data_IF_041519409121
#
_entry.id   IF_041519409121
#
_cell.length_a   1.000
_cell.length_b   1.000
_cell.length_c   1.000
_cell.angle_alpha   90.00
_cell.angle_beta   90.00
_cell.angle_gamma   90.00
#
_symmetry.space_group_name_H-M   'P 1'
#
loop_
_entity.id
_entity.type
_entity.pdbx_description
1 polymer ?
#
# COMPACT_ATOMS: atom_id res chain seq x y z
N UNK A 1 22.23 3.62 4.89
CA UNK A 1 21.79 2.41 4.04
C UNK A 1 20.27 2.24 3.66
N UNK A 2 19.37 1.73 2.43
CA UNK A 2 18.60 2.24 2.03
C UNK A 2 17.61 1.34 2.79
N UNK A 3 17.60 -0.02 3.30
CA UNK A 3 16.43 -0.91 4.13
C UNK A 3 16.12 0.07 5.54
N UNK A 4 16.92 0.72 5.76
CA UNK A 4 16.95 1.65 7.47
C UNK A 4 15.48 2.18 7.24
N UNK A 5 15.54 3.14 6.18
CA UNK A 5 14.25 4.46 6.12
C UNK A 5 12.91 3.90 6.10
N UNK A 6 13.45 2.53 5.52
CA UNK A 6 11.98 1.67 4.82
C UNK A 6 11.55 1.03 6.62
N UNK A 7 12.08 0.35 7.82
CA UNK A 7 11.98 0.21 8.59
C UNK A 7 11.43 0.82 9.87
N UNK A 8 12.27 1.87 9.85
CA UNK A 8 11.60 3.36 10.84
C UNK A 8 10.57 4.19 10.31
N UNK A 9 10.37 3.76 8.83
CA UNK A 9 8.57 4.51 8.49
C UNK A 9 7.60 3.84 8.82
N UNK A 10 8.04 2.14 8.41
CA UNK A 10 6.84 0.81 9.02
C UNK A 10 6.89 1.05 10.89
N UNK A 11 7.49 1.53 11.19
CA UNK A 11 7.84 1.77 12.49
C UNK A 11 7.07 2.62 13.17
N UNK A 12 7.54 4.03 12.76
CA UNK A 12 6.54 5.40 12.77
C UNK A 12 4.57 4.77 12.38
N UNK A 13 4.90 4.41 11.52
CA UNK A 13 3.39 4.59 10.86
C UNK A 13 2.87 3.27 11.95
N UNK A 14 3.22 1.80 12.19
CA UNK A 14 2.74 0.99 13.31
C UNK A 14 2.49 1.45 14.82
N UNK A 15 3.39 2.66 15.26
CA UNK A 15 3.36 3.07 16.42
C UNK A 15 2.53 4.31 16.79
N UNK A 16 1.36 4.89 15.23
CA UNK A 16 0.40 5.96 15.42
C UNK A 16 -1.13 4.56 16.26
N UNK A 17 -1.96 5.44 17.14
CA UNK A 17 -2.60 4.92 17.80
C UNK A 17 -3.72 4.51 17.11
N UNK A 18 -4.40 3.35 16.66
CA UNK A 18 -5.62 2.91 15.55
C UNK A 18 -4.99 2.35 14.55
N UNK A 19 -3.50 2.14 14.34
CA UNK A 19 -3.19 1.41 13.37
C UNK A 19 -3.00 -0.07 13.78
N UNK A 20 -3.73 -0.81 13.12
CA UNK A 20 -4.32 -2.43 13.17
C UNK A 20 -3.16 -3.35 12.40
N UNK A 21 -3.09 -2.60 11.54
CA UNK A 21 -2.30 -3.21 10.69
C UNK A 21 -1.26 -2.65 9.34
N UNK A 22 0.22 -2.84 9.21
CA UNK A 22 0.56 -2.45 8.17
C UNK A 22 0.79 -3.33 6.71
N UNK A 23 0.48 -3.14 5.54
CA UNK A 23 1.03 -3.84 4.66
C UNK A 23 1.58 -3.40 3.66
N UNK A 24 2.64 -4.01 2.99
CA UNK A 24 3.59 -3.32 2.01
C UNK A 24 2.98 -4.58 0.74
N UNK A 25 2.69 -3.78 -0.01
CA UNK A 25 2.18 -5.10 -0.94
C UNK A 25 2.85 -3.91 -2.21
N UNK A 26 2.94 -5.11 -3.72
CA UNK A 26 3.90 -5.02 -4.72
C UNK A 26 2.52 -4.45 -5.46
N UNK A 27 2.70 -4.75 -6.99
CA UNK A 27 1.79 -4.31 -7.91
C UNK A 27 1.21 -5.50 -8.08
N UNK A 28 1.33 -6.43 -8.27
CA UNK A 28 0.79 -7.80 -8.71
C UNK A 28 -0.30 -8.06 -7.45
N UNK A 29 -0.58 -7.27 -6.39
CA UNK A 29 -1.11 -7.54 -4.98
C UNK A 29 -0.90 -8.30 -4.30
N UNK A 30 0.76 -9.03 -4.22
CA UNK A 30 1.05 -9.48 -3.33
C UNK A 30 1.96 -8.91 -2.18
N UNK A 31 1.50 -9.13 -0.79
CA UNK A 31 2.14 -8.73 0.12
C UNK A 31 3.45 -8.83 0.51
N UNK A 32 4.06 -7.94 0.61
CA UNK A 32 5.97 -8.13 0.68
C UNK A 32 6.27 -7.93 1.93
N UNK A 33 5.40 -7.23 3.01
CA UNK A 33 5.29 -7.44 4.62
C UNK A 33 4.02 -7.08 4.93
N UNK A 34 4.23 -7.79 6.21
CA UNK A 34 2.63 -7.86 6.90
C UNK A 34 3.43 -7.47 8.60
N UNK A 35 2.47 -6.55 9.21
CA UNK A 35 2.74 -6.52 10.23
C UNK A 35 1.92 -7.34 11.50
N UNK A 36 0.43 -8.13 10.53
CA UNK A 36 -0.45 -8.79 10.73
C UNK A 36 0.21 -10.47 11.07
N UNK A 37 -0.33 -11.33 12.00
CA UNK A 37 0.17 -12.45 11.85
C UNK A 37 -1.17 -13.04 10.92
N UNK A 38 -2.40 -12.83 10.65
CA UNK A 38 -3.37 -12.69 9.75
C UNK A 38 -2.98 -12.99 8.40
N UNK A 39 -2.41 -14.36 7.71
CA UNK A 39 -2.39 -14.15 6.31
C UNK A 39 -3.51 -14.22 5.32
N UNK A 40 -4.21 -14.56 5.36
CA UNK A 40 -5.88 -14.37 4.78
C UNK A 40 -6.11 -12.98 4.64
N UNK A 41 -6.54 -12.24 6.27
CA UNK A 41 -6.67 -10.80 5.93
C UNK A 41 -5.54 -10.23 5.08
N UNK A 42 -3.88 -10.52 5.16
CA UNK A 42 -3.41 -9.30 4.05
C UNK A 42 -3.27 -9.92 2.75
N UNK A 43 -3.81 -11.25 2.65
CA UNK A 43 -3.62 -11.75 0.98
C UNK A 43 -4.94 -10.88 0.47
N UNK A 44 -6.19 -11.09 0.95
CA UNK A 44 -7.29 -10.35 0.21
C UNK A 44 -7.43 -9.09 0.33
N UNK A 45 -6.60 -8.00 1.28
CA UNK A 45 -6.46 -6.87 1.57
C UNK A 45 -5.88 -6.02 0.42
N UNK A 46 -5.01 -6.82 0.28
CA UNK A 46 -3.69 -6.37 -0.85
C UNK A 46 -4.40 -6.97 -2.43
N UNK A 47 -5.10 -7.66 -2.49
CA UNK A 47 -5.92 -7.93 -4.13
C UNK A 47 -6.70 -7.16 -4.23
N UNK A 48 -7.70 -6.22 -3.13
CA UNK A 48 -8.35 -5.96 -3.35
C UNK A 48 -7.97 -4.20 -3.32
N UNK A 49 -6.87 -3.73 -2.57
CA UNK A 49 -6.14 -2.84 -2.51
C UNK A 49 -5.21 -2.13 -4.08
N UNK A 50 -5.12 -3.54 -4.56
CA UNK A 50 -4.32 -3.50 -5.89
C UNK A 50 -5.56 -3.43 -7.23
N UNK A 51 -6.20 -3.91 -6.92
CA UNK A 51 -7.40 -3.93 -8.27
C UNK A 51 -8.20 -2.61 -8.50
N UNK A 52 -8.38 -1.86 -6.70
CA UNK A 52 -8.58 -0.92 -6.66
C UNK A 52 -8.27 0.56 -7.03
N UNK A 53 -6.50 0.48 -7.10
CA UNK A 53 -5.42 1.46 -7.70
C UNK A 53 -5.53 1.43 -8.95
N UNK A 54 -5.56 0.00 -9.23
CA UNK A 54 -5.43 -0.26 -11.07
C UNK A 54 -6.73 0.51 -11.75
N UNK A 55 -7.83 0.47 -10.74
CA UNK A 55 -9.17 1.08 -11.42
C UNK A 55 -9.01 2.65 -11.41
N UNK A 56 -8.75 3.32 -10.05
CA UNK A 56 -8.76 4.45 -10.43
C UNK A 56 -7.81 5.03 -10.95
N UNK A 57 -6.20 4.27 -11.29
CA UNK A 57 -5.36 4.87 -12.18
C UNK A 57 -5.71 5.15 -13.38
N UNK A 58 -6.36 3.87 -13.81
CA UNK A 58 -7.31 3.78 -15.30
C UNK A 58 -8.67 4.73 -15.28
N UNK A 59 -9.37 5.39 -14.48
CA UNK A 59 -10.00 6.27 -14.37
C UNK A 59 -9.30 7.92 -14.27
N UNK A 60 -8.16 7.84 -13.53
CA UNK A 60 -7.42 9.26 -13.74
C UNK A 60 -6.99 9.65 -14.84
N UNK A 61 -5.97 8.13 -15.51
CA UNK A 61 -5.35 8.60 -17.05
C UNK A 61 -6.84 8.80 -18.13
N UNK A 62 -7.85 8.57 -18.04
CA UNK A 62 -8.80 8.72 -19.14
C UNK A 62 -9.91 10.12 -19.08
N UNK A 63 -9.20 10.96 -17.68
CA UNK A 63 -9.70 12.12 -17.47
C UNK A 63 -8.81 13.27 -17.88
N UNK A 64 -7.23 13.06 -17.47
CA UNK A 64 -6.00 13.75 -17.88
C UNK A 64 -5.52 13.15 -18.04
N UNK A 65 -4.95 12.27 -19.43
CA UNK A 65 -3.44 11.49 -19.81
C UNK A 65 -2.21 12.21 -18.99
N UNK A 66 -2.04 13.31 -18.62
CA UNK A 66 -0.76 13.74 -18.02
C UNK A 66 -0.99 13.93 -16.69
N UNK A 67 -1.72 13.27 -16.13
CA UNK A 67 -1.57 13.58 -14.60
C UNK A 67 -1.17 11.74 -13.87
N UNK A 68 -0.14 11.50 -13.18
CA UNK A 68 0.08 10.48 -12.72
C UNK A 68 0.00 10.61 -11.28
N UNK A 69 -1.24 9.51 -10.72
CA UNK A 69 -1.49 9.92 -8.88
C UNK A 69 -0.08 10.13 -8.09
N UNK A 70 0.05 10.82 -7.75
CA UNK A 70 0.57 11.52 -6.78
C UNK A 70 -0.04 11.83 -5.68
N UNK A 71 -0.04 11.21 -4.49
CA UNK A 71 -0.23 11.11 -3.00
C UNK A 71 0.51 12.21 -2.27
N UNK A 72 0.46 13.50 -2.73
CA UNK A 72 1.07 14.64 -1.72
C UNK A 72 0.74 14.42 -0.63
N UNK A 73 1.99 14.43 0.28
CA UNK A 73 1.93 14.31 2.10
C UNK A 73 1.83 15.95 2.56
#
# INVERSE_FOLDING_TARGET
>A
MPGYEAEETIKRIKSHKGVQAVLIVNQEGVPIYSSTNDDEFAMDHAALISQLAAKAKSTIRTLDPTNDMTFNS
#
